data_IF_859557346473
#
_entry.id   IF_859557346473
#
_cell.length_a   1.000
_cell.length_b   1.000
_cell.length_c   1.000
_cell.angle_alpha   90.00
_cell.angle_beta   90.00
_cell.angle_gamma   90.00
#
_symmetry.space_group_name_H-M   'P 1'
#
loop_
_entity.id
_entity.type
_entity.pdbx_description
1 polymer ?
#
# COMPACT_ATOMS: atom_id res chain seq x y z
N UNK A 1 -23.02 -10.88 -6.80
CA UNK A 1 -23.80 -10.52 -6.04
C UNK A 1 -24.26 -11.37 -4.74
N UNK A 2 -26.03 -11.97 -4.80
CA UNK A 2 -26.06 -12.67 -3.72
C UNK A 2 -25.32 -14.15 -3.09
N UNK A 3 -24.85 -14.45 -4.41
CA UNK A 3 -23.84 -15.86 -4.16
C UNK A 3 -22.66 -15.67 -3.68
N UNK A 4 -21.76 -14.71 -3.93
CA UNK A 4 -20.71 -13.78 -2.93
C UNK A 4 -21.00 -13.33 -1.45
N UNK A 5 -22.29 -12.73 -1.29
CA UNK A 5 -22.84 -12.29 -0.04
C UNK A 5 -22.78 -13.49 0.98
N UNK A 6 -23.41 -14.25 0.58
CA UNK A 6 -23.82 -15.88 1.22
C UNK A 6 -22.37 -16.26 1.79
N UNK A 7 -21.76 -16.19 0.87
CA UNK A 7 -20.28 -16.95 0.78
C UNK A 7 -19.56 -16.15 2.17
N UNK A 8 -19.48 -14.96 1.51
CA UNK A 8 -19.14 -13.82 3.06
C UNK A 8 -19.60 -14.06 4.05
N UNK A 9 -21.18 -13.61 4.36
CA UNK A 9 -21.51 -14.16 5.46
C UNK A 9 -21.24 -15.70 6.02
N UNK A 10 -21.05 -16.76 5.25
CA UNK A 10 -20.29 -17.78 6.02
C UNK A 10 -18.86 -17.78 6.18
N UNK A 11 -18.25 -17.10 5.87
CA UNK A 11 -16.82 -17.01 6.44
C UNK A 11 -16.78 -15.82 7.43
N UNK A 12 -17.42 -15.39 7.63
CA UNK A 12 -17.13 -14.16 8.73
C UNK A 12 -17.69 -14.60 10.24
N UNK A 13 -18.84 -15.53 9.66
CA UNK A 13 -19.61 -16.27 10.83
C UNK A 13 -18.32 -17.65 11.52
N UNK A 14 -16.90 -17.77 10.52
CA UNK A 14 -16.30 -18.81 11.63
C UNK A 14 -15.14 -18.02 12.02
N UNK A 15 -14.79 -18.57 13.47
CA UNK A 15 -13.85 -17.69 14.58
C UNK A 15 -12.73 -18.85 13.77
N UNK A 16 -11.79 -18.12 12.75
CA UNK A 16 -10.78 -18.56 12.23
C UNK A 16 -9.53 -17.33 12.85
N UNK A 17 -8.08 -17.94 13.74
CA UNK A 17 -7.41 -17.23 13.78
C UNK A 17 -6.62 -16.36 12.73
N UNK A 18 -6.80 -17.08 11.78
CA UNK A 18 -6.24 -16.73 10.12
C UNK A 18 -7.60 -16.81 9.56
N UNK A 19 -7.67 -15.61 8.40
CA UNK A 19 -8.55 -15.64 7.27
C UNK A 19 -8.19 -15.05 6.23
N UNK A 20 -7.76 -15.66 5.01
CA UNK A 20 -7.10 -15.77 3.90
C UNK A 20 -8.62 -15.10 3.03
N UNK A 21 -8.47 -14.32 2.26
CA UNK A 21 -9.34 -13.79 1.35
C UNK A 21 -8.61 -12.94 0.09
N UNK A 22 -9.26 -14.28 -0.66
CA UNK A 22 -8.99 -13.90 -2.01
C UNK A 22 -9.58 -12.92 -2.97
N UNK A 23 -9.69 -11.88 -3.44
CA UNK A 23 -10.53 -10.99 -4.07
C UNK A 23 -11.62 -10.74 -3.77
N UNK A 24 -12.12 -10.75 -2.03
CA UNK A 24 -13.60 -10.85 -1.72
C UNK A 24 -14.85 -10.47 -2.24
N UNK A 25 -14.16 -8.99 -2.46
CA UNK A 25 -15.56 -7.96 -3.34
C UNK A 25 -15.93 -8.04 -4.65
N UNK A 26 -14.96 -8.74 -5.12
CA UNK A 26 -15.55 -9.43 -6.74
C UNK A 26 -16.97 -9.54 -6.68
N UNK A 27 -17.45 -8.66 -7.48
CA UNK A 27 -19.16 -9.41 -7.39
C UNK A 27 -19.98 -8.52 -6.71
N UNK A 28 -19.89 -7.83 -5.53
CA UNK A 28 -20.47 -7.08 -4.93
C UNK A 28 -20.44 -5.62 -5.22
N UNK A 29 -22.05 -4.88 -5.04
CA UNK A 29 -21.94 -3.22 -5.36
C UNK A 29 -21.57 -3.14 -4.33
N UNK A 30 -21.49 -1.20 -4.54
CA UNK A 30 -20.68 -0.49 -3.30
C UNK A 30 -20.98 -0.21 -2.02
N UNK A 31 -22.43 -0.72 -1.75
CA UNK A 31 -22.91 -0.90 -0.48
C UNK A 31 -22.51 -1.97 0.37
N UNK A 32 -22.29 -3.15 -0.40
CA UNK A 32 -22.04 -4.18 0.53
C UNK A 32 -20.64 -4.42 0.46
N UNK A 33 -19.99 -3.66 -0.30
CA UNK A 33 -18.32 -3.96 -0.16
C UNK A 33 -18.27 -2.89 0.92
N UNK A 34 -18.61 -1.60 0.75
CA UNK A 34 -18.45 -0.91 2.49
C UNK A 34 -18.72 -1.80 3.53
N UNK A 35 -19.91 -1.91 3.77
CA UNK A 35 -20.32 -3.28 4.75
C UNK A 35 -19.66 -4.50 5.31
N UNK A 36 -18.73 -4.91 3.91
CA UNK A 36 -17.88 -5.82 4.37
C UNK A 36 -16.41 -5.16 5.30
N UNK A 37 -16.19 -4.34 4.69
CA UNK A 37 -14.72 -3.64 5.12
C UNK A 37 -14.54 -3.10 6.29
N UNK A 38 -16.16 -2.53 6.60
CA UNK A 38 -16.94 -2.24 8.02
C UNK A 38 -16.48 -3.13 8.98
N UNK A 39 -17.06 -4.65 8.25
CA UNK A 39 -17.15 -5.89 9.15
C UNK A 39 -15.71 -6.31 9.18
N UNK A 40 -14.96 -6.61 8.94
CA UNK A 40 -13.55 -6.83 8.80
C UNK A 40 -12.87 -5.94 9.31
N UNK A 41 -12.98 -5.11 9.49
CA UNK A 41 -12.49 -3.58 10.66
C UNK A 41 -12.92 -3.91 12.32
N UNK A 42 -14.00 -4.36 12.30
CA UNK A 42 -14.62 -4.25 13.79
C UNK A 42 -13.76 -5.58 14.08
N UNK A 43 -14.01 -6.90 13.61
CA UNK A 43 -13.41 -7.78 13.38
C UNK A 43 -12.08 -7.76 13.62
N UNK A 44 -11.37 -7.15 13.30
CA UNK A 44 -9.83 -7.03 13.24
C UNK A 44 -9.82 -6.50 15.06
N UNK A 45 -10.48 -5.46 15.03
CA UNK A 45 -10.48 -4.67 16.37
C UNK A 45 -10.22 -5.06 17.76
N UNK A 46 -10.98 -6.42 17.33
CA UNK A 46 -11.10 -7.32 19.11
C UNK A 46 -9.94 -8.28 18.76
N UNK A 47 -8.78 -8.09 18.18
CA UNK A 47 -7.32 -8.42 18.04
C UNK A 47 -7.53 -9.83 18.66
N UNK A 48 -8.55 -10.94 18.31
CA UNK A 48 -8.21 -12.09 18.04
C UNK A 48 -8.20 -12.80 16.61
N UNK A 49 -7.81 -11.97 15.55
CA UNK A 49 -7.78 -13.02 13.97
C UNK A 49 -6.72 -11.76 13.30
N UNK A 50 -6.13 -12.25 12.51
CA UNK A 50 -5.23 -12.14 11.36
C UNK A 50 -6.14 -12.60 9.86
N UNK A 51 -6.02 -11.37 9.36
CA UNK A 51 -6.63 -11.15 7.85
C UNK A 51 -5.70 -11.25 7.03
N UNK A 52 -5.80 -11.92 5.99
CA UNK A 52 -4.17 -11.23 4.21
C UNK A 52 -6.01 -11.26 3.25
N UNK A 53 -6.31 -10.08 2.94
CA UNK A 53 -6.58 -9.58 1.62
C UNK A 53 -6.18 -9.58 0.42
N UNK A 54 -6.49 -10.42 -1.06
CA UNK A 54 -5.55 -10.25 -1.74
C UNK A 54 -6.95 -8.90 -2.95
N UNK A 55 -6.30 -8.09 -3.10
CA UNK A 55 -7.19 -7.47 -3.85
C UNK A 55 -6.17 -6.57 -5.03
N UNK A 56 -6.98 -6.46 -6.07
CA UNK A 56 -6.32 -5.40 -7.03
C UNK A 56 -6.99 -3.75 -6.90
N UNK A 57 -7.80 -3.62 -5.73
CA UNK A 57 -8.58 -2.37 -5.87
C UNK A 57 -8.39 -1.90 -4.40
N UNK A 58 -7.11 -1.56 -4.31
CA UNK A 58 -6.42 -1.08 -3.30
C UNK A 58 -6.67 0.11 -2.32
N UNK A 59 -7.15 1.11 -3.36
CA UNK A 59 -7.82 2.06 -2.77
C UNK A 59 -8.95 1.93 -1.57
N UNK A 60 -9.48 1.12 -1.97
CA UNK A 60 -11.07 0.93 -1.19
C UNK A 60 -10.15 -0.08 -0.11
N UNK A 61 -9.36 -0.02 0.66
CA UNK A 61 -8.86 -0.68 1.78
C UNK A 61 -7.81 0.15 2.37
N UNK A 62 -7.23 1.07 1.54
CA UNK A 62 -5.66 1.76 2.39
C UNK A 62 -6.57 2.04 3.54
N UNK A 63 -7.70 2.69 4.12
CA UNK A 63 -8.21 3.21 5.31
C UNK A 63 -7.93 1.89 6.34
N UNK A 64 -7.79 0.98 6.06
CA UNK A 64 -8.23 -0.08 7.19
C UNK A 64 -7.39 -0.97 6.98
N UNK A 65 -5.81 -1.19 6.47
CA UNK A 65 -4.47 -1.59 5.86
C UNK A 65 -3.90 -1.80 7.10
N UNK A 66 -3.11 -2.14 7.60
CA UNK A 66 -2.11 -2.25 8.49
C UNK A 66 -0.61 -1.85 7.83
N UNK A 67 -0.66 -3.58 6.94
CA UNK A 67 0.29 -3.78 6.66
C UNK A 67 0.25 -3.95 4.81
N UNK A 68 1.18 -3.62 4.12
CA UNK A 68 1.20 -3.47 2.82
C UNK A 68 2.33 -4.76 2.10
N UNK A 69 1.90 -5.67 1.03
CA UNK A 69 2.96 -6.66 0.56
C UNK A 69 2.70 -6.33 -1.15
N UNK A 70 3.52 -6.22 -2.14
CA UNK A 70 3.44 -6.11 -3.48
C UNK A 70 4.35 -7.76 -3.75
N UNK A 71 3.92 -7.94 -4.77
CA UNK A 71 4.17 -9.36 -5.05
C UNK A 71 3.87 -9.56 -6.96
N UNK A 72 5.52 -9.86 -7.20
CA UNK A 72 5.41 -9.57 -8.87
C UNK A 72 6.33 -10.76 -9.12
N UNK A 73 5.80 -11.77 -10.19
CA UNK A 73 6.15 -12.99 -10.55
C UNK A 73 6.83 -14.20 -9.26
N UNK A 74 5.76 -13.87 -8.19
CA UNK A 74 6.06 -14.93 -7.14
C UNK A 74 7.49 -14.40 -6.48
N UNK A 75 7.18 -13.24 -6.26
CA UNK A 75 8.62 -12.66 -5.40
C UNK A 75 7.63 -11.52 -4.39
N UNK A 76 8.03 -11.15 -3.20
CA UNK A 76 8.07 -9.91 -2.53
C UNK A 76 9.21 -9.09 -3.16
N UNK A 77 8.16 -7.94 -3.67
CA UNK A 77 9.11 -6.88 -4.07
C UNK A 77 9.00 -5.72 -3.04
N UNK A 78 8.15 -5.50 -2.21
CA UNK A 78 7.95 -4.41 -1.46
C UNK A 78 6.88 -5.13 -0.26
N UNK A 79 7.62 -5.18 0.90
CA UNK A 79 6.60 -5.19 2.20
C UNK A 79 6.81 -3.91 3.10
N UNK A 80 5.82 -3.29 3.40
CA UNK A 80 6.21 -2.13 4.85
C UNK A 80 4.90 -2.32 5.61
N UNK A 81 5.16 -1.92 6.25
CA UNK A 81 3.56 -1.21 7.19
C UNK A 81 3.09 0.01 7.02
N UNK A 82 2.16 0.29 7.09
CA UNK A 82 0.93 2.02 6.64
C UNK A 82 2.21 3.11 6.78
N UNK A 83 2.37 2.39 8.22
CA UNK A 83 3.30 3.74 9.12
C UNK A 83 4.19 4.02 8.16
N UNK A 84 5.16 2.79 8.10
CA UNK A 84 6.28 3.10 7.15
C UNK A 84 6.00 4.05 5.39
N UNK A 85 5.00 3.09 5.21
CA UNK A 85 4.45 3.82 4.21
C UNK A 85 4.12 5.54 3.96
N UNK A 86 3.47 5.56 4.75
CA UNK A 86 3.08 7.29 5.01
C UNK A 86 4.93 8.21 5.08
N UNK A 87 5.34 7.16 5.55
CA UNK A 87 6.90 8.39 6.13
C UNK A 87 8.02 8.28 5.20
N UNK A 88 8.01 7.29 4.38
CA UNK A 88 8.87 6.92 3.61
C UNK A 88 8.21 7.54 1.81
N UNK A 89 7.62 7.26 1.71
CA UNK A 89 7.33 7.34 0.06
C UNK A 89 6.02 9.19 0.42
N UNK A 90 6.58 10.14 -0.51
CA UNK A 90 6.05 11.24 -0.63
C UNK A 90 5.99 11.29 -1.95
N UNK A 91 4.53 12.09 -2.30
CA UNK A 91 4.37 12.91 -3.21
C UNK A 91 4.64 14.28 -3.79
N UNK A 92 5.07 15.13 -4.72
CA UNK A 92 5.72 16.37 -4.86
C UNK A 92 4.88 16.48 -6.20
N UNK A 93 3.96 17.47 -5.90
CA UNK A 93 3.23 18.33 -7.41
C UNK A 93 4.31 19.74 -7.75
N UNK A 94 5.46 19.76 -8.31
CA UNK A 94 6.10 20.45 -8.67
C UNK A 94 5.98 21.59 -9.45
N UNK A 95 6.33 22.62 -8.90
CA UNK A 95 6.24 23.58 -9.91
C UNK A 95 7.46 23.77 -10.89
N UNK A 96 6.74 24.47 -12.20
CA UNK A 96 7.59 24.04 -13.64
C UNK A 96 9.09 24.63 -13.21
N UNK A 97 9.14 25.97 -12.76
CA UNK A 97 10.57 26.06 -12.33
C UNK A 97 11.96 25.12 -11.72
N UNK A 98 11.28 24.07 -10.37
CA UNK A 98 11.90 23.32 -9.83
C UNK A 98 11.92 22.03 -10.21
N UNK A 99 11.15 21.46 -11.79
CA UNK A 99 11.17 20.42 -12.43
C UNK A 99 12.59 19.80 -12.43
N UNK A 100 13.07 20.73 -12.85
CA UNK A 100 15.01 19.73 -13.00
C UNK A 100 15.42 19.33 -11.51
N UNK A 101 15.51 20.09 -10.46
CA UNK A 101 15.77 20.51 -9.48
C UNK A 101 15.18 18.85 -8.98
N UNK A 102 13.65 19.21 -8.95
CA UNK A 102 13.09 17.75 -9.27
C UNK A 102 13.97 16.37 -9.14
N UNK A 103 13.93 16.14 -10.09
CA UNK A 103 14.69 15.40 -10.91
C UNK A 103 15.83 15.01 -10.60
N UNK A 104 16.46 15.82 -9.94
CA UNK A 104 18.17 15.26 -9.97
C UNK A 104 18.07 14.85 -8.35
N UNK A 105 16.85 14.24 -7.57
CA UNK A 105 16.34 13.66 -6.18
C UNK A 105 16.02 12.53 -6.75
N UNK A 106 16.44 11.95 -8.07
CA UNK A 106 16.38 10.68 -8.42
C UNK A 106 14.73 10.10 -7.85
N UNK A 107 13.47 10.48 -8.55
CA UNK A 107 12.07 10.28 -8.15
C UNK A 107 12.08 8.73 -8.41
N UNK A 108 11.16 7.83 -8.04
CA UNK A 108 11.03 6.54 -8.06
C UNK A 108 10.20 6.15 -9.60
N UNK A 109 9.19 7.56 -9.44
CA UNK A 109 8.13 7.63 -10.26
C UNK A 109 7.96 9.09 -10.81
N UNK A 110 7.33 9.16 -12.32
CA UNK A 110 7.05 10.71 -12.71
C UNK A 110 6.09 10.49 -13.62
N UNK A 111 4.54 11.32 -13.37
CA UNK A 111 4.10 11.76 -14.07
C UNK A 111 3.36 13.03 -14.11
N UNK A 112 2.65 13.00 -15.39
CA UNK A 112 2.70 14.61 -15.44
C UNK A 112 0.85 14.77 -15.16
N UNK A 113 -0.12 15.83 -14.77
CA UNK A 113 -1.00 16.38 -14.02
C UNK A 113 -1.30 17.63 -14.42
N UNK A 114 -2.36 18.01 -15.58
CA UNK A 114 -2.76 19.07 -15.80
C UNK A 114 -1.75 20.16 -16.05
N UNK A 115 -0.88 19.59 -16.94
CA UNK A 115 0.99 19.91 -17.05
C UNK A 115 1.69 20.49 -16.05
N UNK A 116 1.49 20.09 -15.25
CA UNK A 116 2.49 20.01 -14.06
C UNK A 116 3.19 18.42 -13.72
N UNK A 117 4.58 18.52 -13.29
CA UNK A 117 5.15 16.96 -13.18
C UNK A 117 4.52 16.99 -11.73
N UNK A 118 4.51 15.62 -11.58
CA UNK A 118 4.42 14.92 -10.08
C UNK A 118 5.17 13.99 -10.48
N UNK A 119 6.02 13.65 -8.59
CA UNK A 119 6.81 13.13 -8.99
C UNK A 119 6.67 12.36 -7.94
N UNK A 120 7.55 11.20 -7.31
CA UNK A 120 7.37 10.39 -6.19
C UNK A 120 8.45 9.68 -5.93
N UNK A 121 8.56 10.31 -4.42
CA UNK A 121 10.24 9.91 -3.75
C UNK A 121 10.23 8.74 -2.79
N UNK A 122 11.06 7.93 -2.78
CA UNK A 122 11.47 7.09 -1.92
C UNK A 122 12.44 7.52 -0.69
N UNK A 123 11.83 8.08 0.89
CA UNK A 123 13.22 8.28 1.55
C UNK A 123 13.74 9.54 1.61
N UNK A 124 12.74 10.01 0.62
CA UNK A 124 13.30 11.75 0.91
C UNK A 124 12.63 12.46 1.76
N UNK A 125 13.63 13.76 1.96
CA UNK A 125 12.80 14.54 3.07
C UNK A 125 11.85 15.31 2.93
N UNK A 126 10.66 15.74 3.93
CA UNK A 126 9.56 16.39 3.47
C UNK A 126 10.08 17.93 3.27
N UNK A 127 10.94 18.11 4.23
CA UNK A 127 11.09 19.75 3.77
C UNK A 127 12.16 20.09 2.84
N UNK A 128 12.69 19.17 2.15
CA UNK A 128 13.34 19.47 1.24
C UNK A 128 12.48 19.08 -0.09
N UNK A 129 11.21 18.48 0.21
CA UNK A 129 10.51 18.32 -0.89
C UNK A 129 9.47 19.86 -0.94
N UNK A 130 9.19 20.31 0.47
CA UNK A 130 8.23 20.94 0.14
C UNK A 130 8.86 22.41 -0.43
N UNK A 131 10.30 23.19 -0.04
CA UNK A 131 10.84 23.78 -1.24
C UNK A 131 10.61 23.65 -2.62
N UNK A 132 10.23 22.66 -2.95
CA UNK A 132 9.82 22.47 -5.04
C UNK A 132 8.87 21.91 -4.99
N UNK A 133 7.62 22.01 -4.23
CA UNK A 133 6.29 22.19 -4.82
C UNK A 133 5.19 21.92 -3.67
N UNK A 134 4.33 21.39 -4.02
CA UNK A 134 2.87 20.93 -3.07
C UNK A 134 3.04 19.43 -2.95
N UNK A 135 3.57 19.05 -1.36
CA UNK A 135 3.98 17.82 -0.50
C UNK A 135 2.96 17.26 -0.48
N UNK A 136 2.40 15.91 -1.01
CA UNK A 136 1.28 15.03 -0.66
C UNK A 136 1.35 13.45 -0.26
N UNK A 137 0.83 12.58 0.58
CA UNK A 137 0.47 11.43 0.17
C UNK A 137 0.69 10.60 -0.77
N UNK A 138 1.49 9.67 -1.48
CA UNK A 138 1.05 8.84 -2.71
C UNK A 138 -0.11 8.00 -2.42
N UNK A 139 -0.78 7.86 -3.43
CA UNK A 139 -2.02 6.56 -3.24
C UNK A 139 -1.55 5.12 -3.51
N UNK A 140 -1.41 4.36 -2.75
CA UNK A 140 -0.81 3.16 -2.88
C UNK A 140 -0.95 2.27 -4.20
N UNK A 141 -2.04 2.79 -5.16
CA UNK A 141 -1.96 2.65 -6.36
C UNK A 141 -0.49 3.33 -7.36
N UNK A 142 -0.18 4.37 -7.15
CA UNK A 142 0.86 5.22 -7.41
C UNK A 142 2.36 4.30 -6.97
N UNK A 143 2.05 3.91 -5.96
CA UNK A 143 3.51 3.25 -5.84
C UNK A 143 3.41 1.96 -6.20
N UNK A 144 2.60 0.71 -6.36
CA UNK A 144 2.07 -0.12 -7.11
C UNK A 144 2.65 0.39 -8.55
N UNK A 145 2.50 0.89 -9.16
CA UNK A 145 3.08 1.47 -10.68
C UNK A 145 4.42 1.70 -10.60
N UNK A 146 4.79 2.45 -9.54
CA UNK A 146 6.70 2.67 -9.28
C UNK A 146 7.19 1.66 -9.13
N UNK A 147 6.58 0.51 -8.48
CA UNK A 147 7.31 -0.73 -8.27
C UNK A 147 7.12 -1.60 -8.94
N UNK A 148 6.48 -1.98 -9.47
CA UNK A 148 6.31 -2.23 -11.10
C UNK A 148 6.76 -2.19 -12.29
N UNK A 149 6.66 -1.14 -12.42
CA UNK A 149 7.14 -0.72 -13.84
C UNK A 149 8.53 -0.37 -13.71
N UNK A 150 9.27 -0.23 -12.59
CA UNK A 150 10.74 -0.04 -12.71
C UNK A 150 11.37 -1.55 -12.67
N UNK A 151 12.49 -1.29 -13.92
CA UNK A 151 13.35 -2.37 -13.99
C UNK A 151 14.27 -2.42 -12.77
N UNK A 152 14.54 -1.58 -11.46
CA UNK A 152 15.47 -1.57 -10.50
C UNK A 152 15.10 -2.44 -9.38
N UNK A 153 13.58 -3.10 -9.25
CA UNK A 153 13.29 -3.67 -7.73
C UNK A 153 14.49 -5.17 -7.72
N UNK A 154 15.21 -5.86 -8.25
CA UNK A 154 15.58 -6.87 -8.68
C UNK A 154 16.62 -6.98 -7.12
N UNK A 155 16.60 -6.38 -6.38
CA UNK A 155 17.80 -6.09 -5.12
C UNK A 155 17.54 -5.72 -3.50
N UNK A 156 16.19 -5.47 -3.09
CA UNK A 156 16.49 -5.43 -2.01
C UNK A 156 16.23 -6.56 -0.44
N UNK A 157 16.45 -7.44 -0.81
CA UNK A 157 16.43 -8.42 0.51
C UNK A 157 16.10 -7.50 1.83
N UNK A 158 14.94 -8.35 2.82
CA UNK A 158 14.76 -8.02 4.15
C UNK A 158 15.52 -8.35 4.46
N UNK A 159 16.35 -7.26 5.69
CA UNK A 159 17.11 -7.17 6.66
C UNK A 159 16.86 -8.58 7.50
N UNK A 160 16.65 -9.46 7.57
CA UNK A 160 16.90 -10.39 8.62
C UNK A 160 18.28 -9.91 9.28
N UNK A 161 18.19 -10.18 10.92
CA UNK A 161 18.89 -10.35 11.56
C UNK A 161 18.92 -8.99 13.00
N UNK A 162 18.47 -9.11 13.90
CA UNK A 162 19.01 -8.65 15.18
C UNK A 162 18.10 -9.74 16.42
N UNK A 163 18.43 -10.88 16.00
CA UNK A 163 17.51 -11.97 17.06
C UNK A 163 19.03 -13.01 17.56
N UNK A 164 19.65 -13.09 18.78
CA UNK A 164 20.20 -14.17 19.36
C UNK A 164 21.35 -14.02 20.02
N UNK A 165 22.08 -13.10 20.95
CA UNK A 165 23.03 -13.70 21.81
C UNK A 165 22.65 -14.32 23.41
N UNK A 166 22.59 -15.42 23.16
CA UNK A 166 22.59 -16.63 24.58
C UNK A 166 24.06 -16.44 24.67
N UNK A 167 24.30 -16.75 25.64
CA UNK A 167 25.84 -16.71 26.53
C UNK A 167 25.66 -17.32 27.38
N UNK A 168 26.59 -18.77 26.89
CA UNK A 168 26.96 -19.96 27.70
C UNK A 168 27.28 -19.22 29.50
#
# INVERSE_FOLDING_TARGET
>A
GMVAQLHLAVVMAIDAKLLVLDEPTLGLDILFRKQFYDSLLNDYFDRSRTIVVTTHQVEEVQDVLTDLMFIDRGRIVLECSMEEFESRYLEVMVNPENVAAARALKPIHERSVFGRSVLLFDGVDRDQLAALGEVRRPSIADLFIAVMGSPSHKATAPQAGQGGKVNE
#
